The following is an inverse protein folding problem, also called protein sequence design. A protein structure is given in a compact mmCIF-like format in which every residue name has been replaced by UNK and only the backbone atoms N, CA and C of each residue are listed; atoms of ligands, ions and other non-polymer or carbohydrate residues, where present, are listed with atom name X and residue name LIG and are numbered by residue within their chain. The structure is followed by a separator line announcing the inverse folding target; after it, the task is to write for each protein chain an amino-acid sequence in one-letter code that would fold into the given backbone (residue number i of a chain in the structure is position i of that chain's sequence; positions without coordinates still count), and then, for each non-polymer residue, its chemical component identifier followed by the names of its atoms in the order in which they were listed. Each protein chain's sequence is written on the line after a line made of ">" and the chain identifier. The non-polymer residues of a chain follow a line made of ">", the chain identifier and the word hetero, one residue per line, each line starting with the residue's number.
data_IF_850497739175
#
_entry.id   IF_850497739175
#
_cell.length_a   1.000
_cell.length_b   1.000
_cell.length_c   1.000
_cell.angle_alpha   90.00
_cell.angle_beta   90.00
_cell.angle_gamma   90.00
#
_symmetry.space_group_name_H-M   'P 1'
#
loop_
_entity.id
_entity.type
_entity.pdbx_description
1 polymer ?
#
# COMPACT_ATOMS: atom_id res chain seq x y z
N UNK A 1 23.61 -40.81 14.18
CA UNK A 1 23.41 -39.64 13.27
C UNK A 1 22.22 -39.74 12.38
N UNK A 2 20.64 -39.44 13.35
CA UNK A 2 19.84 -39.54 12.21
C UNK A 2 18.42 -38.48 12.91
N UNK A 3 18.06 -37.54 12.04
CA UNK A 3 18.37 -35.82 12.11
C UNK A 3 16.46 -35.49 12.34
N UNK A 4 16.30 -34.77 13.95
CA UNK A 4 15.33 -34.96 14.68
C UNK A 4 14.66 -33.49 13.58
N UNK A 5 14.11 -33.15 12.52
CA UNK A 5 13.50 -32.21 11.66
C UNK A 5 12.12 -32.12 11.79
N UNK A 6 12.02 -31.33 12.97
CA UNK A 6 10.69 -30.77 14.17
C UNK A 6 10.32 -30.54 13.24
N UNK A 7 8.82 -31.29 13.02
CA UNK A 7 7.53 -30.81 12.22
C UNK A 7 6.92 -29.37 12.71
N UNK A 8 7.40 -28.28 12.25
CA UNK A 8 6.44 -26.80 12.94
C UNK A 8 4.76 -27.21 12.90
N UNK A 9 4.58 -27.03 14.19
CA UNK A 9 3.27 -26.84 14.21
C UNK A 9 2.56 -25.86 13.49
N UNK A 10 1.72 -25.81 12.33
CA UNK A 10 1.15 -24.85 11.37
C UNK A 10 0.66 -23.65 12.64
N UNK A 11 -0.07 -24.50 13.55
CA UNK A 11 -0.92 -23.56 14.83
C UNK A 11 -0.26 -22.60 15.09
N UNK A 12 0.93 -22.55 15.56
CA UNK A 12 2.05 -21.90 15.86
C UNK A 12 2.36 -21.14 15.31
N UNK A 13 2.64 -21.33 14.13
CA UNK A 13 2.71 -20.39 13.08
C UNK A 13 1.53 -18.91 12.55
N UNK A 14 0.50 -19.72 12.87
CA UNK A 14 -1.01 -19.00 12.70
C UNK A 14 -0.88 -17.86 13.91
N UNK A 15 -1.15 -18.39 15.14
CA UNK A 15 -0.23 -17.25 16.75
C UNK A 15 0.36 -16.41 16.02
N UNK A 16 1.49 -16.69 15.73
CA UNK A 16 2.83 -15.54 14.79
C UNK A 16 1.54 -14.46 13.64
N UNK A 17 0.63 -14.63 13.35
CA UNK A 17 0.18 -13.86 12.42
C UNK A 17 -0.16 -12.62 13.11
N UNK A 18 -0.14 -11.69 12.72
CA UNK A 18 -0.18 -10.17 12.92
C UNK A 18 -1.85 -9.81 12.14
N UNK A 19 -2.14 -10.43 11.12
CA UNK A 19 -3.49 -9.90 10.19
C UNK A 19 -4.23 -10.53 11.04
N UNK A 20 -5.56 -9.86 10.76
CA UNK A 20 -6.99 -10.37 11.21
C UNK A 20 -7.42 -11.34 10.60
N UNK A 21 -7.85 -12.12 11.29
CA UNK A 21 -8.47 -13.66 10.56
C UNK A 21 -9.48 -12.88 9.55
N UNK A 22 -9.40 -13.19 8.19
CA UNK A 22 -10.05 -12.88 7.24
C UNK A 22 -11.60 -14.32 7.33
N UNK A 23 -12.63 -13.32 7.31
CA UNK A 23 -13.91 -14.53 7.53
C UNK A 23 -14.46 -15.35 6.03
N UNK A 24 -13.54 -15.48 5.29
CA UNK A 24 -13.73 -15.86 4.15
C UNK A 24 -12.68 -16.84 3.10
N UNK A 25 -12.05 -17.73 4.52
CA UNK A 25 -11.11 -18.28 3.98
C UNK A 25 -10.75 -19.75 4.77
N UNK A 26 -12.01 -20.59 4.04
CA UNK A 26 -11.66 -22.34 4.13
C UNK A 26 -11.46 -22.57 2.90
N UNK A 27 -9.70 -22.73 2.41
CA UNK A 27 -8.97 -23.36 1.12
C UNK A 27 -8.45 -22.27 0.56
N UNK A 28 -7.10 -22.17 0.28
CA UNK A 28 -5.85 -22.90 -0.06
C UNK A 28 -4.79 -22.22 -0.47
N UNK A 29 -3.83 -23.41 -0.04
CA UNK A 29 -2.67 -23.01 0.39
C UNK A 29 -1.30 -22.69 -0.74
N UNK A 30 -1.47 -21.53 -1.23
CA UNK A 30 -0.35 -21.21 -2.62
C UNK A 30 -0.92 -19.57 -2.98
N UNK A 31 -0.84 -18.86 -2.28
CA UNK A 31 -0.48 -17.22 -2.22
C UNK A 31 1.02 -17.10 -2.61
N UNK A 32 1.54 -17.38 -3.40
CA UNK A 32 2.70 -16.31 -4.04
C UNK A 32 3.03 -16.14 -4.84
N UNK A 33 1.91 -16.47 -6.10
CA UNK A 33 1.76 -16.09 -7.72
C UNK A 33 0.36 -14.89 -7.92
N UNK A 34 0.34 -14.36 -6.80
CA UNK A 34 -0.86 -13.01 -7.09
C UNK A 34 -0.49 -11.78 -5.98
N UNK A 35 0.61 -11.17 -6.85
CA UNK A 35 1.08 -10.07 -6.57
C UNK A 35 0.16 -8.51 -6.31
N UNK A 36 -0.69 -8.88 -6.75
CA UNK A 36 -1.54 -7.94 -7.14
C UNK A 36 -3.37 -8.21 -6.49
N UNK A 37 -3.60 -7.42 -5.44
CA UNK A 37 -4.95 -7.75 -4.43
C UNK A 37 -5.89 -7.03 -5.41
N UNK A 38 -7.31 -7.37 -5.99
CA UNK A 38 -8.21 -6.43 -6.83
C UNK A 38 -8.23 -5.16 -6.17
N UNK A 39 -7.74 -4.76 -5.18
CA UNK A 39 -8.00 -3.17 -4.42
C UNK A 39 -6.44 -2.50 -4.71
N UNK A 40 -5.77 -3.08 -5.22
CA UNK A 40 -4.22 -2.56 -5.59
C UNK A 40 -4.27 -2.02 -7.29
N UNK A 41 -5.35 -2.31 -8.11
CA UNK A 41 -5.66 -1.78 -9.08
C UNK A 41 -5.26 0.04 -9.51
N UNK A 42 -4.39 0.66 -8.46
CA UNK A 42 -3.98 1.68 -8.52
C UNK A 42 -2.41 1.82 -9.35
N UNK A 43 -2.26 2.44 -10.40
CA UNK A 43 -1.52 2.17 -11.34
C UNK A 43 -1.29 0.93 -11.89
N UNK A 44 -2.20 0.01 -12.39
CA UNK A 44 -2.02 -0.75 -12.95
C UNK A 44 -3.11 -0.81 -14.68
N UNK A 45 -3.01 -0.03 -15.41
CA UNK A 45 -3.61 0.23 -16.33
C UNK A 45 -3.20 -0.41 -17.55
N UNK A 46 -3.94 -1.48 -17.82
CA UNK A 46 -4.63 -2.48 -19.13
C UNK A 46 -4.05 -1.75 -20.35
N UNK A 47 -4.58 -0.55 -20.30
CA UNK A 47 -4.11 0.01 -21.71
C UNK A 47 -2.39 -0.06 -21.75
N UNK A 48 -1.64 0.10 -20.63
CA UNK A 48 -0.30 -0.05 -21.14
C UNK A 48 0.42 -1.31 -20.97
N UNK A 49 -0.25 -2.30 -20.44
CA UNK A 49 0.31 -3.19 -20.89
C UNK A 49 0.36 -4.02 -22.57
N UNK A 50 -1.05 -3.61 -22.89
CA UNK A 50 -1.61 -3.56 -24.29
C UNK A 50 -0.62 -2.87 -25.62
N UNK A 51 0.30 -1.88 -24.97
CA UNK A 51 1.33 -0.82 -25.70
C UNK A 51 2.71 -1.45 -25.61
N UNK A 52 3.09 -2.20 -24.21
CA UNK A 52 4.35 -2.95 -24.23
C UNK A 52 4.11 -3.80 -25.11
N UNK A 53 2.78 -4.66 -24.72
CA UNK A 53 2.70 -6.21 -25.75
C UNK A 53 2.84 -5.99 -27.45
N UNK A 54 2.22 -4.55 -28.13
CA UNK A 54 1.92 -4.48 -28.84
C UNK A 54 4.11 -4.10 -29.46
N UNK A 55 4.71 -3.05 -28.83
CA UNK A 55 5.85 -2.55 -28.89
C UNK A 55 6.64 -2.39 -27.54
N UNK A 56 7.41 -3.37 -27.41
CA UNK A 56 7.80 -3.67 -26.12
C UNK A 56 9.17 -2.40 -25.83
N UNK A 57 9.58 -1.76 -26.99
CA UNK A 57 11.00 -0.61 -27.08
C UNK A 57 10.15 0.66 -26.82
N UNK A 58 8.56 0.59 -26.54
CA UNK A 58 8.18 1.65 -26.24
C UNK A 58 9.06 2.61 -24.88
N UNK A 59 9.57 3.49 -25.08
CA UNK A 59 9.68 4.42 -23.81
C UNK A 59 8.84 4.80 -23.16
N UNK A 60 7.93 5.76 -23.90
CA UNK A 60 6.95 5.79 -22.94
C UNK A 60 6.08 4.55 -21.97
N UNK A 61 5.64 3.72 -22.98
CA UNK A 61 4.96 2.57 -22.09
C UNK A 61 5.99 1.67 -21.09
N UNK A 62 7.02 1.59 -20.96
CA UNK A 62 7.89 1.15 -20.13
C UNK A 62 8.23 2.13 -18.96
N UNK A 63 8.14 3.37 -19.22
CA UNK A 63 8.28 4.34 -18.33
C UNK A 63 6.77 4.19 -16.91
N UNK A 64 6.06 4.08 -17.72
CA UNK A 64 4.62 4.17 -17.43
C UNK A 64 4.39 2.83 -16.56
N UNK A 65 4.61 1.60 -17.12
CA UNK A 65 5.30 0.79 -16.40
C UNK A 65 6.09 0.36 -15.36
N UNK A 66 7.14 1.26 -15.29
CA UNK A 66 7.99 1.38 -14.11
C UNK A 66 7.27 2.52 -12.93
N UNK A 67 6.86 3.45 -13.43
CA UNK A 67 6.02 3.73 -12.24
C UNK A 67 5.59 3.26 -11.78
N UNK A 68 4.23 2.47 -12.53
CA UNK A 68 3.63 1.66 -11.62
C UNK A 68 4.03 0.59 -10.62
N UNK A 69 5.01 0.09 -11.03
CA UNK A 69 6.08 -0.87 -10.58
C UNK A 69 6.43 -0.34 -9.03
N UNK A 70 6.83 1.42 -8.86
CA UNK A 70 7.55 1.90 -7.76
C UNK A 70 6.44 2.09 -7.15
N UNK A 71 5.37 2.43 -7.20
CA UNK A 71 4.33 3.03 -5.77
C UNK A 71 3.60 1.89 -4.90
N UNK A 72 3.67 0.52 -5.46
CA UNK A 72 2.70 0.08 -5.05
C UNK A 72 3.66 -0.79 -3.41
N UNK A 73 5.26 -0.46 -3.41
CA UNK A 73 6.14 -1.14 -2.22
C UNK A 73 6.23 -0.71 -1.38
N UNK A 74 6.34 1.06 -1.26
CA UNK A 74 7.26 2.20 -0.90
C UNK A 74 6.33 3.08 0.11
N UNK A 75 5.29 2.48 0.63
CA UNK A 75 4.49 3.68 1.61
C UNK A 75 4.30 2.89 3.01
N UNK A 76 5.19 2.76 4.33
CA UNK A 76 5.12 2.49 5.33
C UNK A 76 3.87 2.27 5.75
N UNK A 77 3.25 1.43 6.83
CA UNK A 77 2.00 1.81 7.26
C UNK A 77 2.06 2.77 8.39
N UNK A 78 1.17 4.09 7.58
CA UNK A 78 1.07 4.78 8.75
C UNK A 78 1.26 4.99 10.42
N UNK A 79 2.82 5.67 10.69
CA UNK A 79 2.83 5.64 11.85
C UNK A 79 2.34 6.36 12.75
N UNK A 80 1.65 6.94 12.49
CA UNK A 80 0.50 8.15 13.56
C UNK A 80 -0.74 6.98 13.34
N UNK A 81 -1.17 6.56 14.65
CA UNK A 81 -1.81 5.62 15.07
C UNK A 81 -3.12 6.84 15.48
N UNK A 82 -4.35 6.83 14.34
CA UNK A 82 -5.57 7.31 15.09
C UNK A 82 -6.60 7.35 16.08
N UNK A 83 -5.98 5.80 16.60
CA UNK A 83 -6.39 5.47 18.07
C UNK A 83 -6.13 6.18 18.98
N UNK A 84 -4.88 6.69 19.38
CA UNK A 84 -3.89 7.44 20.29
C UNK A 84 -3.89 9.08 20.43
N UNK A 85 -4.22 9.81 19.16
CA UNK A 85 -4.89 11.10 19.06
C UNK A 85 -6.44 11.35 19.45
N UNK A 86 -6.86 11.49 20.14
CA UNK A 86 -8.24 11.88 20.53
C UNK A 86 -8.24 13.34 20.44
N UNK A 87 -7.68 14.26 20.34
CA UNK A 87 -7.07 15.81 20.27
C UNK A 87 -6.84 15.44 18.64
N UNK A 88 -7.52 16.58 17.92
CA UNK A 88 -6.85 17.29 16.97
C UNK A 88 -5.36 17.94 17.18
N UNK A 89 -4.64 17.63 16.37
CA UNK A 89 -3.13 17.98 16.42
C UNK A 89 -3.73 19.52 16.87
N UNK A 90 -2.46 20.44 17.64
CA UNK A 90 -2.32 21.54 17.96
C UNK A 90 -2.75 22.51 16.58
N UNK A 91 -3.47 23.53 16.49
CA UNK A 91 -3.81 24.43 15.32
C UNK A 91 -2.29 25.02 14.78
N UNK A 92 -1.93 24.64 13.61
CA UNK A 92 -0.80 25.73 13.25
C UNK A 92 -0.82 26.99 13.49
N UNK A 93 -1.72 27.91 14.48
CA UNK A 93 -1.66 28.66 14.55
C UNK A 93 -2.45 30.06 13.76
N UNK A 94 -3.16 29.79 13.06
CA UNK A 94 -4.09 30.12 11.70
C UNK A 94 -4.73 31.43 13.02
N UNK A 95 -3.81 32.49 12.61
CA UNK A 95 -4.76 34.21 13.07
C UNK A 95 -5.44 34.35 11.90
N UNK A 96 -6.77 34.54 12.01
CA UNK A 96 -8.29 35.11 11.64
C UNK A 96 -7.72 36.49 11.00
N UNK A 97 -7.34 37.83 11.59
CA UNK A 97 -6.82 38.79 11.59
C UNK A 97 -5.78 38.96 10.37
N UNK A 98 -4.72 38.35 10.45
CA UNK A 98 -3.74 37.86 9.57
C UNK A 98 -3.88 37.42 8.38
N UNK A 99 -4.60 36.72 8.41
CA UNK A 99 -5.30 35.85 6.93
C UNK A 99 -6.40 37.05 6.39
N UNK A 100 -6.78 37.80 7.07
CA UNK A 100 -7.64 38.90 6.52
C UNK A 100 -7.51 40.01 5.76
N UNK A 101 -6.40 40.34 6.41
CA UNK A 101 -5.08 41.62 6.08
C UNK A 101 -4.22 41.24 4.43
N UNK A 102 -3.91 39.92 4.57
CA UNK A 102 -3.41 39.06 3.31
C UNK A 102 -4.40 38.91 2.22
N UNK A 103 -5.88 38.49 1.98
CA UNK A 103 -6.81 38.27 1.39
C UNK A 103 -7.49 40.12 1.14
N UNK A 104 -7.20 41.09 2.09
CA UNK A 104 -7.59 42.29 1.47
C UNK A 104 -6.59 42.66 0.44
N UNK A 105 -5.35 42.50 0.77
CA UNK A 105 -4.07 43.09 -0.53
C UNK A 105 -4.12 42.51 -1.28
N UNK A 106 -4.69 40.88 -1.81
CA UNK A 106 -4.33 39.98 -3.12
C UNK A 106 -5.80 41.03 -3.60
N UNK A 107 -6.41 41.46 -3.30
CA UNK A 107 -8.19 41.82 -3.96
C UNK A 107 -7.50 43.38 -4.36
#
# INVERSE_FOLDING_TARGET
>A
MTEDSKTIDPKALDSLSVAPPDPETDSDPHENDQIHHPRQNAGQDESIMKRLEKDPENEDARLDAALDESMDASDPPASTQPVHNVAPPASSGFDAEAEEKIQADRK
#
